data_IF_918825904298
#
_entry.id   IF_918825904298
#
_cell.length_a   1.000
_cell.length_b   1.000
_cell.length_c   1.000
_cell.angle_alpha   90.00
_cell.angle_beta   90.00
_cell.angle_gamma   90.00
#
_symmetry.space_group_name_H-M   'P 1'
#
loop_
_entity.id
_entity.type
_entity.pdbx_description
1 polymer ?
#
# COMPACT_ATOMS: atom_id res chain seq x y z
N UNK A 1 -59.81 13.82 -9.22
CA UNK A 1 -58.83 13.24 -9.99
C UNK A 1 -57.38 13.35 -9.76
N UNK A 2 -57.59 12.22 -9.18
CA UNK A 2 -55.57 11.49 -8.51
C UNK A 2 -54.73 12.44 -9.41
N UNK A 3 -53.78 13.39 -8.36
CA UNK A 3 -52.84 14.33 -9.07
C UNK A 3 -51.46 13.21 -9.31
N UNK A 4 -51.43 12.25 -8.23
CA UNK A 4 -50.50 11.27 -8.73
C UNK A 4 -50.71 9.87 -10.03
N UNK A 5 -51.76 9.92 -10.20
CA UNK A 5 -52.78 9.28 -11.51
C UNK A 5 -52.12 9.94 -12.78
N UNK A 6 -52.29 11.35 -12.56
CA UNK A 6 -52.17 12.01 -13.55
C UNK A 6 -50.33 12.14 -14.37
N UNK A 7 -49.51 12.61 -13.10
CA UNK A 7 -47.84 12.24 -13.26
C UNK A 7 -47.65 11.02 -13.46
N UNK A 8 -47.80 10.00 -13.14
CA UNK A 8 -47.78 8.42 -13.72
C UNK A 8 -48.08 7.97 -14.87
N UNK A 9 -49.00 8.53 -15.26
CA UNK A 9 -49.55 8.74 -17.18
C UNK A 9 -48.75 9.61 -17.67
N UNK A 10 -48.40 10.49 -17.30
CA UNK A 10 -47.27 10.93 -18.55
C UNK A 10 -46.31 10.90 -18.25
N UNK A 11 -45.89 10.36 -17.36
CA UNK A 11 -44.60 9.71 -17.82
C UNK A 11 -44.47 8.39 -18.39
N UNK A 12 -45.22 7.47 -18.61
CA UNK A 12 -45.61 6.46 -19.01
C UNK A 12 -45.40 6.73 -20.58
N UNK A 13 -46.43 8.08 -20.90
CA UNK A 13 -46.85 8.50 -22.28
C UNK A 13 -46.05 9.50 -23.28
N UNK A 14 -44.49 9.21 -22.46
CA UNK A 14 -43.28 10.15 -23.29
C UNK A 14 -42.23 9.15 -23.05
N UNK A 15 -41.94 8.04 -23.19
CA UNK A 15 -40.96 7.23 -22.77
C UNK A 15 -39.64 7.25 -22.97
N UNK A 16 -39.70 8.03 -24.12
CA UNK A 16 -37.94 8.45 -24.45
C UNK A 16 -37.44 9.39 -23.14
N UNK A 17 -38.06 10.51 -23.22
CA UNK A 17 -37.88 11.49 -22.38
C UNK A 17 -37.89 11.44 -20.66
N UNK A 18 -38.46 10.77 -20.47
CA UNK A 18 -38.89 9.76 -19.10
C UNK A 18 -37.54 9.06 -19.28
N UNK A 19 -36.97 8.28 -19.93
CA UNK A 19 -35.43 7.76 -19.89
C UNK A 19 -34.45 8.39 -19.54
N UNK A 20 -34.32 9.71 -20.83
CA UNK A 20 -33.27 10.32 -20.76
C UNK A 20 -33.29 11.14 -19.20
N UNK A 21 -34.36 12.10 -19.01
CA UNK A 21 -34.34 11.99 -17.66
C UNK A 21 -33.78 11.21 -16.35
N UNK A 22 -34.45 9.97 -16.41
CA UNK A 22 -33.74 9.39 -15.37
C UNK A 22 -32.18 8.74 -15.93
N UNK A 23 -31.74 8.72 -16.78
CA UNK A 23 -30.76 8.38 -16.93
C UNK A 23 -28.86 9.34 -16.61
N UNK A 24 -29.93 11.03 -16.84
CA UNK A 24 -29.39 11.87 -16.63
C UNK A 24 -29.32 11.66 -14.92
N UNK A 25 -30.26 11.98 -14.57
CA UNK A 25 -30.37 11.28 -12.59
C UNK A 25 -29.38 10.52 -11.87
N UNK A 26 -29.87 9.35 -12.39
CA UNK A 26 -29.27 8.14 -12.04
C UNK A 26 -27.10 8.54 -12.49
N UNK A 27 -27.12 8.63 -13.40
CA UNK A 27 -25.50 9.39 -13.89
C UNK A 27 -24.77 10.44 -12.97
N UNK A 28 -25.86 11.17 -12.51
CA UNK A 28 -25.43 12.11 -11.80
C UNK A 28 -25.00 11.90 -10.30
N UNK A 29 -26.34 11.06 -9.59
CA UNK A 29 -25.93 9.89 -8.39
C UNK A 29 -25.20 9.18 -8.65
N UNK A 30 -24.86 8.57 -9.49
CA UNK A 30 -23.63 7.33 -9.41
C UNK A 30 -22.80 8.22 -9.77
N UNK A 31 -22.08 8.71 -10.21
CA UNK A 31 -20.99 10.26 -10.02
C UNK A 31 -20.53 10.39 -8.51
N UNK A 32 -21.53 10.64 -7.76
CA UNK A 32 -21.35 11.32 -6.54
C UNK A 32 -21.20 10.64 -5.78
N UNK A 33 -21.97 8.87 -5.86
CA UNK A 33 -21.88 8.18 -5.07
C UNK A 33 -20.42 7.51 -5.10
N UNK A 34 -19.84 7.30 -6.71
CA UNK A 34 -18.48 6.98 -6.46
C UNK A 34 -17.72 7.72 -5.94
N UNK A 35 -17.70 8.77 -6.30
CA UNK A 35 -16.70 9.85 -5.53
C UNK A 35 -16.80 9.62 -4.30
N UNK A 36 -17.47 10.00 -3.30
CA UNK A 36 -17.92 9.55 -1.88
C UNK A 36 -17.52 8.15 -1.28
N UNK A 37 -17.67 7.01 -1.89
CA UNK A 37 -16.98 6.18 -1.95
C UNK A 37 -15.46 5.56 -2.02
N UNK A 38 -15.04 6.82 -3.22
CA UNK A 38 -13.37 6.76 -3.67
C UNK A 38 -12.88 6.99 -2.53
N UNK A 39 -13.22 8.76 -1.96
CA UNK A 39 -13.11 9.21 -0.89
C UNK A 39 -12.80 8.45 0.34
N UNK A 40 -14.09 7.61 1.19
CA UNK A 40 -14.01 6.98 2.23
C UNK A 40 -13.24 5.74 2.54
N UNK A 41 -13.06 4.76 1.11
CA UNK A 41 -12.13 3.67 0.83
C UNK A 41 -10.02 3.80 1.14
N UNK A 42 -10.54 5.25 0.21
CA UNK A 42 -8.85 6.43 0.38
C UNK A 42 -8.35 6.51 2.10
N UNK A 43 -9.53 6.79 2.64
CA UNK A 43 -8.95 7.35 3.59
C UNK A 43 -9.06 6.57 5.12
N UNK A 44 -10.47 5.84 4.82
CA UNK A 44 -9.85 4.49 5.62
C UNK A 44 -8.59 3.46 5.34
N UNK A 45 -8.18 3.43 4.16
CA UNK A 45 -7.08 2.71 3.55
C UNK A 45 -5.52 3.70 4.12
N UNK A 46 -5.20 4.57 4.09
CA UNK A 46 -4.26 5.52 4.52
C UNK A 46 -4.37 5.44 6.42
N UNK A 47 -5.27 5.70 6.86
CA UNK A 47 -5.61 5.86 8.74
C UNK A 47 -4.88 4.14 8.64
N UNK A 48 -5.70 2.88 8.29
CA UNK A 48 -5.02 1.98 8.48
C UNK A 48 -3.91 1.63 8.36
N UNK A 49 -3.11 2.15 7.11
CA UNK A 49 -1.62 1.88 6.86
C UNK A 49 -0.80 2.50 8.03
N UNK A 50 -1.23 4.27 8.36
CA UNK A 50 -0.02 4.75 9.38
C UNK A 50 -0.85 4.13 11.16
N UNK A 51 -1.69 3.27 10.91
CA UNK A 51 -2.12 2.67 12.34
C UNK A 51 -0.97 2.31 13.10
N UNK A 52 -0.81 3.24 14.21
CA UNK A 52 0.33 2.42 15.05
C UNK A 52 1.99 3.21 14.79
N UNK A 53 1.57 4.32 13.59
CA UNK A 53 2.85 4.88 13.83
C UNK A 53 2.62 6.43 14.20
N UNK A 54 3.17 6.51 15.08
CA UNK A 54 3.42 8.26 15.78
C UNK A 54 4.49 8.91 15.11
N UNK A 55 5.38 8.45 14.54
CA UNK A 55 6.80 9.51 14.76
C UNK A 55 6.80 8.65 13.29
N UNK A 56 7.22 9.78 12.07
CA UNK A 56 8.30 8.92 11.26
C UNK A 56 9.67 10.08 11.68
N UNK A 57 10.68 9.49 11.41
CA UNK A 57 12.42 10.19 11.31
C UNK A 57 12.96 9.29 9.89
N UNK A 58 13.82 10.40 9.40
CA UNK A 58 14.49 10.17 8.05
C UNK A 58 15.70 11.44 8.02
N UNK A 59 16.16 11.17 6.78
CA UNK A 59 17.39 11.97 6.51
C UNK A 59 16.18 13.25 6.10
N UNK A 60 17.25 14.81 6.30
CA UNK A 60 16.59 15.87 5.96
C UNK A 60 16.15 16.08 4.34
N UNK A 61 14.66 16.33 4.09
CA UNK A 61 14.33 16.26 3.43
C UNK A 61 12.53 17.16 3.31
N UNK A 62 11.64 16.50 2.79
CA UNK A 62 10.39 16.80 2.25
C UNK A 62 9.60 15.97 3.53
N UNK A 63 9.08 16.49 4.65
CA UNK A 63 8.26 15.36 5.21
C UNK A 63 7.17 14.65 4.82
N UNK A 64 6.48 15.31 3.90
CA UNK A 64 5.17 14.69 3.27
C UNK A 64 5.86 13.56 2.34
N UNK A 65 7.10 13.73 1.84
CA UNK A 65 7.91 12.95 0.84
C UNK A 65 7.95 11.88 2.02
N UNK A 66 8.53 11.66 2.96
CA UNK A 66 8.99 10.92 4.33
C UNK A 66 8.19 10.48 4.52
N UNK A 67 6.88 11.03 4.65
CA UNK A 67 5.45 10.20 5.44
C UNK A 67 4.94 9.14 4.05
N UNK A 68 4.78 10.14 2.74
CA UNK A 68 4.20 9.27 1.39
C UNK A 68 5.54 7.43 1.33
N UNK A 69 6.80 8.11 1.34
CA UNK A 69 8.05 7.03 1.34
C UNK A 69 8.57 6.13 1.93
N UNK A 70 7.71 6.19 3.14
CA UNK A 70 8.32 5.11 4.75
C UNK A 70 6.84 4.81 5.19
N UNK A 71 5.50 4.98 4.41
CA UNK A 71 4.11 4.46 5.42
C UNK A 71 3.68 3.54 4.15
N UNK A 72 3.53 5.01 3.15
CA UNK A 72 2.06 4.66 2.12
C UNK A 72 3.02 3.56 0.90
N UNK A 73 4.75 3.74 0.71
CA UNK A 73 5.41 3.22 -0.30
C UNK A 73 5.19 4.49 -1.46
N UNK A 74 4.98 5.54 -1.56
CA UNK A 74 4.49 6.37 -2.88
C UNK A 74 5.44 7.14 -2.26
N UNK A 75 6.23 7.42 -3.77
CA UNK A 75 7.72 8.54 -3.69
C UNK A 75 8.64 7.73 -3.27
N UNK A 76 10.17 8.61 -3.39
CA UNK A 76 11.45 7.91 -3.07
C UNK A 76 11.74 8.25 -1.41
N UNK A 77 12.40 7.64 -0.92
CA UNK A 77 12.92 7.82 0.42
C UNK A 77 13.96 9.49 0.14
N UNK A 78 13.78 10.25 1.04
CA UNK A 78 14.21 11.22 1.53
C UNK A 78 16.22 10.87 1.71
N UNK A 79 16.51 9.65 2.00
CA UNK A 79 17.96 9.35 2.26
C UNK A 79 18.21 8.82 3.40
N UNK A 80 19.14 7.75 3.94
CA UNK A 80 19.72 7.31 5.14
C UNK A 80 19.98 7.98 6.27
N UNK A 81 19.34 7.89 7.54
CA UNK A 81 20.22 8.77 8.28
C UNK A 81 21.38 7.97 9.49
N UNK A 82 22.02 8.22 10.16
CA UNK A 82 23.24 7.76 10.91
C UNK A 82 22.69 6.70 11.81
N UNK A 83 23.14 5.54 11.79
CA UNK A 83 23.09 4.40 12.25
C UNK A 83 22.82 4.48 13.89
N UNK A 84 23.53 5.42 14.05
CA UNK A 84 24.37 5.74 15.92
C UNK A 84 23.13 7.13 16.20
N UNK A 85 22.65 7.53 15.37
CA UNK A 85 21.35 8.43 15.56
C UNK A 85 20.32 7.84 15.47
N UNK A 86 19.74 7.08 14.36
CA UNK A 86 18.50 5.68 14.73
C UNK A 86 19.02 5.04 16.29
N UNK A 87 20.23 4.95 16.55
CA UNK A 87 19.86 3.40 17.54
C UNK A 87 20.06 4.75 19.35
N UNK A 88 20.18 5.97 19.01
CA UNK A 88 19.38 6.56 20.23
C UNK A 88 18.32 6.56 20.51
N UNK A 89 17.20 6.69 19.29
CA UNK A 89 15.77 6.91 19.36
C UNK A 89 15.29 5.40 20.00
N UNK A 90 16.08 4.52 19.86
CA UNK A 90 15.54 3.09 20.77
C UNK A 90 15.61 2.57 22.01
N UNK A 91 17.15 3.61 22.33
CA UNK A 91 17.42 3.94 24.05
C UNK A 91 16.82 4.87 24.51
N UNK A 92 15.63 5.65 23.70
CA UNK A 92 14.64 6.70 24.26
C UNK A 92 13.43 5.85 25.50
N UNK A 93 13.70 6.34 26.58
CA UNK A 93 12.34 6.10 27.14
C UNK A 93 11.11 6.17 27.16
N UNK A 94 10.90 7.19 25.77
CA UNK A 94 9.43 7.59 25.52
C UNK A 94 9.50 7.40 24.68
N UNK A 95 10.09 6.19 23.67
CA UNK A 95 9.82 5.72 23.10
C UNK A 95 9.39 4.18 23.20
N UNK A 96 8.24 4.05 22.66
CA UNK A 96 7.59 1.96 23.06
C UNK A 96 8.61 1.31 21.86
N UNK A 97 8.43 1.30 21.09
CA UNK A 97 9.32 0.91 19.32
C UNK A 97 9.71 1.46 18.40
N UNK A 98 10.89 0.79 18.17
CA UNK A 98 11.53 1.55 16.90
C UNK A 98 11.43 0.81 15.73
N UNK A 99 11.06 0.67 14.44
CA UNK A 99 10.96 -0.52 13.62
C UNK A 99 11.99 0.59 11.95
N UNK A 100 13.15 0.10 12.12
CA UNK A 100 13.94 0.48 11.02
C UNK A 100 13.25 0.01 9.90
N UNK A 101 13.50 1.23 9.02
CA UNK A 101 12.87 0.87 7.22
C UNK A 101 14.05 1.18 6.52
N UNK A 102 14.72 0.43 5.36
CA UNK A 102 15.90 0.57 4.60
C UNK A 102 14.96 0.30 3.13
N UNK A 103 14.89 1.41 1.96
CA UNK A 103 14.30 1.14 0.82
C UNK A 103 15.27 2.06 -0.22
N UNK A 104 15.15 0.94 -1.33
CA UNK A 104 16.05 1.35 -1.92
C UNK A 104 16.03 0.56 -3.26
N UNK A 105 15.50 -0.59 -3.21
CA UNK A 105 15.34 -1.92 -4.44
C UNK A 105 14.36 -2.17 -4.20
N UNK A 106 13.55 -2.44 -5.79
CA UNK A 106 12.63 -3.10 -6.36
C UNK A 106 12.61 -4.44 -7.14
N UNK A 107 11.48 -4.90 -7.45
CA UNK A 107 11.41 -6.17 -8.25
C UNK A 107 9.79 -5.74 -9.26
N UNK A 108 9.90 -5.62 -10.62
CA UNK A 108 8.81 -5.27 -11.26
C UNK A 108 8.24 -4.34 -10.24
N UNK A 109 8.79 -3.41 -9.85
CA UNK A 109 7.53 -2.25 -9.49
C UNK A 109 7.19 -2.44 -8.05
N UNK A 110 7.64 -3.63 -7.33
CA UNK A 110 7.46 -3.82 -5.99
C UNK A 110 8.43 -3.30 -5.05
N UNK A 111 8.05 -2.80 -4.23
CA UNK A 111 9.03 -2.49 -3.34
C UNK A 111 10.05 -3.25 -2.59
N UNK A 112 11.43 -3.75 -2.30
CA UNK A 112 11.63 -4.84 -1.57
C UNK A 112 12.40 -3.64 -0.18
N UNK A 113 11.28 -4.06 0.38
CA UNK A 113 11.52 -3.46 2.61
C UNK A 113 12.56 -3.94 2.98
N UNK A 114 13.90 -3.04 3.54
CA UNK A 114 14.66 -3.96 4.69
C UNK A 114 14.25 -3.40 6.10
N UNK A 115 14.01 -4.49 6.63
CA UNK A 115 13.22 -4.37 8.02
C UNK A 115 13.77 -5.35 8.83
N UNK A 116 13.45 -5.27 9.81
CA UNK A 116 13.25 -6.52 10.94
C UNK A 116 12.18 -6.59 11.39
N UNK A 117 11.50 -7.79 12.18
CA UNK A 117 10.00 -8.86 12.39
C UNK A 117 9.23 -7.79 13.10
N UNK A 118 9.42 -6.87 13.91
CA UNK A 118 8.63 -5.78 14.49
C UNK A 118 7.62 -4.94 13.15
N UNK A 119 8.14 -5.05 12.33
CA UNK A 119 7.49 -4.44 11.01
C UNK A 119 5.97 -5.53 10.34
N UNK A 120 6.61 -6.94 11.09
CA UNK A 120 5.22 -7.92 10.71
C UNK A 120 4.47 -7.63 11.71
N UNK A 121 5.23 -7.49 12.90
CA UNK A 121 4.22 -7.41 14.27
C UNK A 121 3.21 -5.97 14.51
N UNK A 122 4.07 -5.33 13.53
CA UNK A 122 2.98 -3.73 13.41
C UNK A 122 1.58 -3.76 12.87
N UNK A 123 1.57 -5.09 11.65
CA UNK A 123 0.22 -5.02 10.43
C UNK A 123 -0.22 -6.56 10.51
N UNK A 124 -0.19 -7.32 12.55
CA UNK A 124 -0.58 -8.12 12.68
C UNK A 124 -0.31 -9.38 11.45
N UNK A 125 0.77 -9.31 10.97
CA UNK A 125 1.21 -10.13 9.72
C UNK A 125 2.27 -11.28 10.29
N UNK A 126 1.51 -12.66 9.90
CA UNK A 126 2.15 -13.88 10.17
C UNK A 126 2.36 -14.75 8.84
N UNK A 127 3.36 -15.49 8.88
CA UNK A 127 3.94 -16.16 7.66
C UNK A 127 3.06 -16.99 7.16
N UNK A 128 1.95 -17.25 6.07
CA UNK A 128 1.30 -18.35 5.96
C UNK A 128 2.17 -19.93 5.50
N UNK A 129 3.30 -19.63 4.62
CA UNK A 129 3.88 -20.58 3.94
C UNK A 129 5.34 -20.28 4.15
N UNK A 130 6.30 -21.33 4.97
CA UNK A 130 7.45 -20.74 4.48
C UNK A 130 7.87 -20.37 6.05
N UNK A 131 8.84 -19.60 6.13
CA UNK A 131 9.38 -18.84 7.19
C UNK A 131 10.08 -17.65 7.03
N UNK A 132 10.11 -16.69 8.12
CA UNK A 132 10.42 -15.75 8.25
C UNK A 132 11.73 -15.55 7.66
N UNK A 133 12.40 -14.04 7.30
CA UNK A 133 14.02 -14.00 6.99
C UNK A 133 14.63 -14.25 8.30
N UNK A 134 15.65 -15.02 8.10
CA UNK A 134 16.87 -15.26 8.89
C UNK A 134 18.61 -14.87 8.86
N UNK A 135 18.70 -14.63 7.00
CA UNK A 135 19.89 -14.53 6.70
C UNK A 135 19.72 -12.88 5.63
N UNK A 136 21.01 -12.49 5.53
CA UNK A 136 20.95 -11.38 4.38
C UNK A 136 20.17 -11.74 3.20
N UNK A 137 19.66 -10.96 1.92
CA UNK A 137 18.95 -11.63 1.51
C UNK A 137 18.13 -12.78 1.37
N UNK A 138 17.57 -13.52 2.17
CA UNK A 138 16.00 -14.05 2.00
C UNK A 138 15.37 -12.75 2.16
N UNK A 139 13.77 -12.88 1.63
CA UNK A 139 12.55 -12.13 1.21
C UNK A 139 11.25 -12.75 1.72
N UNK A 140 10.63 -12.57 2.32
CA UNK A 140 8.78 -12.52 2.45
C UNK A 140 7.84 -11.73 1.70
N UNK A 141 6.94 -12.79 0.90
CA UNK A 141 6.61 -12.12 -0.26
C UNK A 141 5.08 -12.01 0.48
N UNK A 142 4.72 -10.56 0.07
CA UNK A 142 3.14 -10.38 0.61
C UNK A 142 2.39 -11.15 -0.63
N UNK A 143 0.91 -11.55 0.00
CA UNK A 143 0.16 -13.28 -0.82
C UNK A 143 -0.20 -12.20 -2.36
N UNK A 144 -0.35 -10.92 -2.29
CA UNK A 144 -0.89 -10.45 -3.59
C UNK A 144 0.23 -10.08 -4.56
N UNK A 145 1.45 -10.16 -3.81
CA UNK A 145 3.07 -9.81 -4.96
C UNK A 145 2.99 -11.16 -5.08
N UNK A 146 3.24 -12.45 -4.30
CA UNK A 146 3.38 -13.86 -5.00
C UNK A 146 2.49 -14.52 -5.83
N UNK A 147 0.68 -14.33 -5.91
CA UNK A 147 -0.04 -14.06 -6.64
C UNK A 147 0.20 -13.54 -7.98
N UNK A 148 0.65 -12.51 -8.24
CA UNK A 148 0.76 -11.87 -9.46
C UNK A 148 2.12 -12.07 -9.72
N UNK A 149 3.02 -12.21 -9.48
CA UNK A 149 4.62 -12.79 -9.57
C UNK A 149 4.68 -14.08 -10.15
N UNK A 150 3.90 -15.01 -9.84
CA UNK A 150 3.93 -16.31 -9.43
C UNK A 150 5.10 -17.07 -8.86
N UNK A 151 6.22 -15.95 -8.28
CA UNK A 151 6.98 -16.81 -7.47
C UNK A 151 6.70 -17.46 -6.33
N UNK A 152 7.35 -18.55 -6.01
CA UNK A 152 7.58 -19.30 -4.97
C UNK A 152 8.50 -19.34 -4.19
N UNK A 153 7.99 -20.03 -2.99
CA UNK A 153 9.16 -20.68 -1.55
C UNK A 153 10.39 -21.24 -2.61
N UNK A 154 11.67 -20.60 -2.43
CA UNK A 154 13.12 -21.30 -2.68
C UNK A 154 13.08 -20.37 -4.29
N UNK A 155 12.35 -19.90 -5.06
CA UNK A 155 12.98 -18.80 -5.88
C UNK A 155 13.55 -17.79 -5.94
N UNK A 156 14.73 -17.20 -7.02
CA UNK A 156 15.34 -16.43 -6.96
C UNK A 156 15.22 -15.01 -7.71
N UNK A 157 15.04 -13.77 -6.55
CA UNK A 157 14.90 -12.66 -7.85
C UNK A 157 16.09 -11.60 -7.56
N UNK A 158 16.24 -10.97 -8.27
CA UNK A 158 16.79 -9.66 -8.52
C UNK A 158 16.50 -8.20 -8.24
N UNK A 159 17.00 -7.34 -7.64
CA UNK A 159 16.51 -6.39 -7.19
C UNK A 159 17.06 -5.26 -8.52
N UNK A 160 16.27 -3.82 -8.71
CA UNK A 160 16.94 -3.19 -9.52
C UNK A 160 16.34 -1.83 -8.89
N UNK A 161 17.34 -1.16 -8.38
CA UNK A 161 17.52 0.43 -8.10
C UNK A 161 16.67 1.33 -8.47
N UNK A 162 15.80 1.81 -7.56
CA UNK A 162 14.71 3.05 -7.68
C UNK A 162 13.05 2.53 -7.66
N UNK A 163 12.64 3.77 -8.18
CA UNK A 163 10.89 3.54 -8.10
C UNK A 163 10.34 3.39 -9.62
N UNK A 164 10.67 2.24 -10.29
CA UNK A 164 10.13 2.33 -11.56
C UNK A 164 11.38 1.09 -12.50
N UNK A 165 10.85 0.47 -13.14
CA UNK A 165 11.59 -0.75 -13.56
C UNK A 165 12.75 -0.66 -14.52
N UNK A 166 13.77 0.38 -14.75
CA UNK A 166 14.52 1.29 -15.71
C UNK A 166 15.57 1.54 -14.83
N UNK A 167 16.07 0.93 -13.72
CA UNK A 167 17.18 1.10 -12.43
C UNK A 167 18.00 -0.01 -13.58
N UNK A 168 19.44 0.22 -13.49
CA UNK A 168 20.81 -0.66 -13.73
C UNK A 168 20.43 -1.64 -12.57
N UNK A 169 20.42 -2.60 -13.23
CA UNK A 169 21.20 -4.03 -12.36
C UNK A 169 22.60 -4.14 -12.04
N UNK A 170 22.79 -3.91 -11.01
CA UNK A 170 24.14 -4.41 -10.54
C UNK A 170 24.02 -5.96 -9.87
N UNK A 171 25.37 -6.60 -10.88
CA UNK A 171 25.60 -7.56 -10.70
C UNK A 171 25.79 -7.68 -8.70
N UNK A 172 25.28 -8.43 -7.89
CA UNK A 172 25.46 -9.01 -6.53
C UNK A 172 24.29 -9.29 -6.05
N UNK A 173 24.05 -10.66 -5.36
CA UNK A 173 22.94 -11.25 -4.30
C UNK A 173 21.98 -11.22 -5.06
N UNK A 174 21.55 -12.50 -5.41
CA UNK A 174 19.62 -12.91 -5.62
C UNK A 174 19.51 -12.56 -4.77
N UNK A 175 18.31 -11.93 -3.69
CA UNK A 175 17.31 -12.57 -3.07
C UNK A 175 16.11 -13.78 -2.89
N UNK A 176 16.56 -14.78 -2.05
CA UNK A 176 15.79 -15.85 -2.18
C UNK A 176 14.49 -15.92 -1.17
N UNK A 177 13.44 -16.56 -1.63
CA UNK A 177 11.98 -16.67 -1.38
C UNK A 177 11.92 -17.51 -0.21
N UNK A 178 11.76 -17.08 0.85
CA UNK A 178 11.91 -17.84 2.22
C UNK A 178 10.60 -17.97 2.73
N UNK A 179 9.35 -17.38 2.64
CA UNK A 179 8.02 -17.44 2.89
C UNK A 179 6.66 -16.53 2.31
N UNK A 180 5.93 -17.08 2.23
CA UNK A 180 4.84 -16.02 1.77
C UNK A 180 3.78 -15.71 2.95
N UNK A 181 3.29 -14.56 2.99
CA UNK A 181 2.05 -14.47 3.68
C UNK A 181 0.66 -14.43 3.28
N UNK A 182 -0.19 -14.83 4.17
CA UNK A 182 -1.64 -14.78 3.88
C UNK A 182 -2.21 -14.07 3.23
N UNK A 183 -3.27 -14.34 2.30
CA UNK A 183 -4.04 -13.33 2.13
C UNK A 183 -4.90 -12.71 3.45
N UNK A 184 -4.62 -11.35 3.34
CA UNK A 184 -5.36 -10.80 4.47
C UNK A 184 -6.77 -10.35 4.00
N UNK A 185 -7.47 -10.83 5.03
CA UNK A 185 -9.34 -11.11 4.94
C UNK A 185 -9.93 -9.55 4.95
#
# INVERSE_FOLDING_TARGET
MNMFKLSWKYLVAKPLHTTLNIVLLAMGLAIITVLLLVQDQFEGKMTRDAKGIDLVVGAKGSPLQLILSSIYHIDFPTGNIDLEEAQKLTQNRLVKQVIPLGLGDNYQGYRIVGTNYDYLDLYEAEVGEGKRWEKPFEIVLGAAVAAKTGLKLGDQIIGSHGVGGGGHAHDEHPYTVVGILPLQK
#
